data_IF_425436177615
#
_entry.id   IF_425436177615
#
_cell.length_a   1.000
_cell.length_b   1.000
_cell.length_c   1.000
_cell.angle_alpha   90.00
_cell.angle_beta   90.00
_cell.angle_gamma   90.00
#
_symmetry.space_group_name_H-M   'P 1'
#
loop_
_entity.id
_entity.type
_entity.pdbx_description
1 polymer ?
#
# COMPACT_ATOMS: atom_id res chain seq x y z
N UNK A 1 -41.12 -7.35 38.59
CA UNK A 1 -40.46 -6.40 38.68
C UNK A 1 -38.42 -7.69 38.66
N UNK A 2 -37.85 -7.46 37.50
CA UNK A 2 -36.72 -7.54 37.81
C UNK A 2 -36.28 -6.97 36.43
N UNK A 3 -35.27 -6.20 36.98
CA UNK A 3 -34.70 -5.17 36.35
C UNK A 3 -33.55 -5.81 35.82
N UNK A 4 -33.64 -6.23 34.72
CA UNK A 4 -32.12 -7.21 33.54
C UNK A 4 -31.53 -5.86 33.43
N UNK A 5 -30.59 -5.71 34.08
CA UNK A 5 -29.49 -4.84 33.90
C UNK A 5 -28.69 -5.25 33.02
N UNK A 6 -29.10 -5.12 31.84
CA UNK A 6 -28.07 -4.93 30.54
C UNK A 6 -27.22 -4.56 30.47
N UNK A 7 -25.73 -4.76 31.37
CA UNK A 7 -24.52 -3.81 31.21
C UNK A 7 -24.43 -3.80 29.18
N UNK A 8 -24.64 -2.69 28.87
CA UNK A 8 -24.21 -2.56 27.42
C UNK A 8 -22.40 -2.57 27.21
N UNK A 9 -21.76 -3.61 26.76
CA UNK A 9 -20.74 -3.68 26.49
C UNK A 9 -20.58 -2.90 25.41
N UNK A 10 -19.52 -1.92 25.29
CA UNK A 10 -19.30 -0.99 23.96
C UNK A 10 -18.02 -2.03 23.15
N UNK A 11 -18.48 -3.17 22.67
CA UNK A 11 -16.99 -3.38 21.55
C UNK A 11 -16.61 -2.45 20.92
N UNK A 12 -16.01 -1.47 20.74
CA UNK A 12 -15.13 -1.20 19.71
C UNK A 12 -14.51 -2.17 18.89
N UNK A 13 -14.99 -2.43 17.80
CA UNK A 13 -14.24 -3.22 16.28
C UNK A 13 -13.30 -1.95 15.88
N UNK A 14 -11.68 -2.44 16.15
CA UNK A 14 -11.34 -2.05 15.66
C UNK A 14 -10.99 -2.28 14.15
N UNK A 15 -10.76 -1.32 13.25
CA UNK A 15 -10.99 -2.09 11.20
C UNK A 15 -9.40 -1.30 11.55
N UNK A 16 -8.95 -2.93 11.15
CA UNK A 16 -7.29 -2.29 10.51
C UNK A 16 -7.60 -2.10 9.20
N UNK A 17 -6.79 -1.31 9.40
CA UNK A 17 -6.74 -0.29 8.38
C UNK A 17 -5.36 -0.78 7.43
N UNK A 18 -5.40 -0.87 6.29
CA UNK A 18 -4.13 -2.12 5.31
C UNK A 18 -3.31 -0.41 4.87
N UNK A 19 -2.10 -1.02 4.73
CA UNK A 19 -0.63 -0.06 4.68
C UNK A 19 -1.46 0.72 3.38
N UNK A 20 -1.02 2.26 4.23
CA UNK A 20 -0.98 3.37 3.44
C UNK A 20 0.17 3.62 2.46
N UNK A 21 -0.10 3.62 1.11
CA UNK A 21 0.93 3.83 -0.35
C UNK A 21 1.92 4.70 0.29
N UNK A 22 1.40 6.09 0.63
CA UNK A 22 2.13 7.52 0.93
C UNK A 22 2.85 7.49 2.46
N UNK A 23 2.48 6.65 3.35
CA UNK A 23 3.30 6.46 4.41
C UNK A 23 3.68 5.49 4.53
N UNK A 24 3.21 4.27 4.28
CA UNK A 24 4.24 2.61 4.45
C UNK A 24 4.82 2.37 3.76
N UNK A 25 4.50 2.28 1.90
CA UNK A 25 5.32 1.84 1.16
C UNK A 25 6.44 2.87 0.32
N UNK A 26 5.55 4.01 0.29
CA UNK A 26 6.55 4.55 -0.91
C UNK A 26 8.19 5.33 -0.23
N UNK A 27 8.12 5.46 0.86
CA UNK A 27 9.42 5.30 1.58
C UNK A 27 10.62 4.04 1.39
N UNK A 28 9.88 2.79 1.48
CA UNK A 28 10.95 1.83 1.04
C UNK A 28 10.96 2.29 0.06
N UNK A 29 9.89 2.37 -1.40
CA UNK A 29 10.35 2.45 -2.61
C UNK A 29 11.55 3.26 -2.91
N UNK A 30 11.62 4.54 -2.42
CA UNK A 30 12.72 5.43 -2.58
C UNK A 30 14.22 5.21 -2.07
N UNK A 31 14.14 4.80 -0.99
CA UNK A 31 15.08 4.52 -0.70
C UNK A 31 16.08 2.82 -0.94
N UNK A 32 15.36 2.46 -1.61
CA UNK A 32 16.08 0.71 -2.03
C UNK A 32 15.70 0.57 -3.21
N UNK A 33 14.55 1.29 -4.38
CA UNK A 33 14.83 1.14 -5.81
C UNK A 33 14.91 2.47 -6.47
N UNK A 34 14.29 3.36 -5.97
CA UNK A 34 14.64 4.51 -7.18
C UNK A 34 15.97 5.17 -7.30
N UNK A 35 16.93 4.66 -6.47
CA UNK A 35 18.56 4.82 -7.17
C UNK A 35 18.39 4.37 -8.46
N UNK A 36 18.11 2.98 -9.22
CA UNK A 36 17.79 2.95 -10.83
C UNK A 36 16.48 3.31 -11.03
N UNK A 37 15.26 3.09 -10.56
CA UNK A 37 13.96 3.05 -11.02
C UNK A 37 13.24 4.27 -10.59
N UNK A 38 13.73 5.25 -11.24
CA UNK A 38 13.49 6.78 -11.15
C UNK A 38 12.78 7.63 -12.27
N UNK A 39 12.47 8.72 -12.22
CA UNK A 39 11.66 9.87 -13.04
C UNK A 39 12.55 10.38 -14.46
N UNK A 40 14.38 10.23 -13.44
CA UNK A 40 14.90 11.34 -14.19
C UNK A 40 15.86 9.60 -15.55
N UNK A 41 16.08 9.11 -15.33
CA UNK A 41 16.87 7.85 -16.13
C UNK A 41 15.83 6.60 -15.49
N UNK A 42 15.02 6.42 -15.94
CA UNK A 42 14.43 4.96 -16.12
C UNK A 42 15.23 3.46 -16.08
N UNK A 43 15.98 2.76 -15.38
CA UNK A 43 16.39 1.16 -15.94
C UNK A 43 14.58 0.47 -16.27
N UNK A 44 15.05 -0.22 -17.59
CA UNK A 44 13.68 -0.54 -17.88
C UNK A 44 12.38 0.10 -17.89
N UNK A 45 12.42 1.07 -18.27
CA UNK A 45 11.30 2.31 -18.51
C UNK A 45 10.55 2.41 -17.01
N UNK A 46 10.97 1.71 -16.09
CA UNK A 46 10.07 1.63 -14.97
C UNK A 46 9.92 2.68 -13.93
N UNK A 47 9.65 3.37 -13.20
CA UNK A 47 9.69 4.42 -12.05
C UNK A 47 8.47 3.64 -11.29
N UNK A 48 9.51 3.98 -9.31
CA UNK A 48 8.51 3.85 -8.93
C UNK A 48 7.93 4.74 -7.80
N UNK A 49 8.65 6.11 -7.96
CA UNK A 49 8.24 7.25 -7.44
C UNK A 49 6.94 7.92 -6.88
N UNK A 50 5.88 7.63 -7.95
CA UNK A 50 4.64 7.85 -7.64
C UNK A 50 3.98 6.50 -7.66
N UNK A 51 2.70 5.81 -7.02
CA UNK A 51 1.71 5.09 -7.25
C UNK A 51 1.26 5.13 -8.79
N UNK A 52 1.64 5.83 -9.63
CA UNK A 52 0.94 6.03 -10.75
C UNK A 52 1.97 5.35 -11.89
N UNK A 53 3.18 5.97 -11.68
CA UNK A 53 4.43 5.49 -12.21
C UNK A 53 4.98 3.58 -11.85
N UNK A 54 4.74 3.68 -10.73
CA UNK A 54 4.42 2.22 -10.07
C UNK A 54 3.84 1.12 -10.71
N UNK A 55 1.95 1.50 -11.09
CA UNK A 55 1.39 0.72 -11.67
C UNK A 55 1.30 0.78 -13.17
N UNK A 56 1.98 1.45 -14.00
CA UNK A 56 1.60 1.79 -15.15
C UNK A 56 3.17 0.70 -15.75
N UNK A 57 3.95 0.12 -15.23
CA UNK A 57 5.20 -0.84 -14.79
C UNK A 57 5.85 -0.14 -16.11
N UNK A 58 7.08 -1.09 -16.72
CA UNK A 58 7.73 -0.71 -17.72
C UNK A 58 8.19 -2.12 -18.24
N UNK A 59 9.48 -2.37 -18.99
CA UNK A 59 9.37 -2.99 -20.42
C UNK A 59 8.71 -4.88 -19.80
N UNK A 60 8.76 -4.69 -18.47
CA UNK A 60 8.57 -6.13 -18.01
C UNK A 60 6.73 -6.10 -18.04
N UNK A 61 6.05 -5.26 -18.25
CA UNK A 61 4.97 -5.17 -17.71
C UNK A 61 4.44 -4.66 -16.44
N UNK A 62 3.04 -5.32 -16.53
CA UNK A 62 2.68 -4.62 -15.35
C UNK A 62 3.32 -5.71 -13.74
N UNK A 63 3.53 -4.54 -12.48
CA UNK A 63 4.54 -5.17 -12.04
C UNK A 63 3.63 -5.66 -10.47
N UNK A 64 2.26 -5.23 -10.39
CA UNK A 64 1.25 -5.62 -9.44
C UNK A 64 0.05 -6.14 -9.75
N UNK A 65 0.07 -7.22 -9.61
CA UNK A 65 -1.48 -7.78 -9.10
C UNK A 65 -2.29 -7.17 -8.36
N UNK A 66 -3.33 -6.61 -8.13
CA UNK A 66 -4.06 -6.18 -6.96
C UNK A 66 -4.91 -7.01 -6.29
N UNK A 67 -4.74 -8.03 -5.21
CA UNK A 67 -4.86 -8.69 -4.07
C UNK A 67 -4.21 -10.08 -4.29
N UNK A 68 -3.30 -9.82 -5.41
CA UNK A 68 -2.39 -11.00 -5.75
C UNK A 68 -1.41 -10.96 -5.31
N UNK A 69 -0.17 -11.22 -4.25
CA UNK A 69 0.91 -10.85 -3.87
C UNK A 69 1.99 -12.12 -3.85
N UNK A 70 1.12 -13.25 -4.81
CA UNK A 70 2.38 -14.41 -4.63
C UNK A 70 2.35 -14.86 -6.55
#
# INVERSE_FOLDING_TARGET
>A
MKRFSVLFFLITVSAFAGPDFHKDIAPILREYCAGCHNNDDPEGEFSVETFQYLIKGGESGTPINAGNAK
#
